data_IF_419888357430
#
_entry.id   IF_419888357430
#
_cell.length_a   1.000
_cell.length_b   1.000
_cell.length_c   1.000
_cell.angle_alpha   90.00
_cell.angle_beta   90.00
_cell.angle_gamma   90.00
#
_symmetry.space_group_name_H-M   'P 1'
#
loop_
_entity.id
_entity.type
_entity.pdbx_description
1 polymer ?
#
# COMPACT_ATOMS: atom_id res chain seq x y z
N UNK A 1 -7.41 -2.99 24.21
CA UNK A 1 -6.74 -2.32 22.98
C UNK A 1 -7.49 -3.19 21.71
N UNK A 2 -8.05 -1.81 20.71
CA UNK A 2 -8.16 -2.55 19.57
C UNK A 2 -7.42 -3.08 18.52
N UNK A 3 -7.42 -4.55 18.43
CA UNK A 3 -6.51 -4.56 17.43
C UNK A 3 -6.66 -4.32 16.21
N UNK A 4 -7.35 -3.61 15.95
CA UNK A 4 -6.91 -2.54 14.51
C UNK A 4 -5.49 -1.23 15.11
N UNK A 5 -6.10 -1.05 15.72
CA UNK A 5 -4.70 0.13 16.63
C UNK A 5 -3.57 -0.80 16.74
N UNK A 6 -3.45 -1.80 17.61
CA UNK A 6 -2.22 -2.46 17.38
C UNK A 6 -1.63 -2.77 16.31
N UNK A 7 -2.19 -3.50 15.79
CA UNK A 7 -1.87 -4.02 14.62
C UNK A 7 -1.92 -3.24 12.80
N UNK A 8 -3.04 -2.49 13.17
CA UNK A 8 -3.23 -1.41 11.96
C UNK A 8 -1.74 -0.45 11.22
N UNK A 9 -1.42 -0.33 12.18
CA UNK A 9 -0.32 0.72 12.28
C UNK A 9 1.27 -0.18 11.93
N UNK A 10 0.98 -0.87 12.28
CA UNK A 10 2.20 -1.76 11.46
C UNK A 10 2.22 -2.76 10.22
N UNK A 11 0.80 -3.11 10.16
CA UNK A 11 0.65 -3.67 8.48
C UNK A 11 0.44 -2.55 7.79
N UNK A 12 0.30 -0.79 8.17
CA UNK A 12 0.42 -0.11 7.01
C UNK A 12 1.81 0.15 6.67
N UNK A 13 2.85 0.45 7.53
CA UNK A 13 3.77 0.76 7.24
C UNK A 13 4.38 -0.34 6.35
N UNK A 14 3.94 -1.73 6.37
CA UNK A 14 4.11 -2.87 5.44
C UNK A 14 3.70 -2.63 4.15
N UNK A 15 2.57 -1.98 4.18
CA UNK A 15 1.56 -2.04 3.14
C UNK A 15 2.45 -0.87 2.00
N UNK A 16 3.01 0.48 2.81
CA UNK A 16 3.55 1.17 1.95
C UNK A 16 5.28 1.20 1.87
N UNK A 17 6.16 -0.04 2.92
CA UNK A 17 7.06 -0.54 1.92
C UNK A 17 7.21 -1.65 1.30
N UNK A 18 6.38 -2.31 0.66
CA UNK A 18 5.98 -3.15 -0.26
C UNK A 18 5.14 -1.99 -1.08
N UNK A 19 4.62 -0.93 -1.64
CA UNK A 19 4.46 -0.60 -2.42
C UNK A 19 5.92 0.57 -2.79
N UNK A 20 6.46 0.74 -2.03
CA UNK A 20 7.63 1.17 -2.43
C UNK A 20 8.51 0.55 -3.26
N UNK A 21 8.73 -1.02 -2.86
CA UNK A 21 9.31 -2.34 -4.01
C UNK A 21 8.74 -2.40 -5.29
N UNK A 22 7.32 -2.18 -5.10
CA UNK A 22 6.74 -2.40 -6.31
C UNK A 22 6.63 -1.36 -7.84
N UNK A 23 6.97 -0.03 -6.91
CA UNK A 23 7.51 1.29 -7.90
C UNK A 23 8.68 0.66 -8.81
N UNK A 24 9.46 -0.31 -8.69
CA UNK A 24 10.78 -0.45 -9.18
C UNK A 24 10.38 -1.74 -10.77
N UNK A 25 9.01 -2.39 -9.82
CA UNK A 25 8.46 -3.07 -11.31
C UNK A 25 7.54 -2.13 -12.47
N UNK A 26 7.20 -1.35 -11.86
CA UNK A 26 6.21 -0.38 -12.89
C UNK A 26 6.91 0.33 -13.66
N UNK A 27 8.13 0.74 -13.53
CA UNK A 27 9.11 1.29 -14.01
C UNK A 27 10.04 0.74 -14.80
N UNK A 28 10.78 -0.70 -14.61
CA UNK A 28 10.65 -2.13 -16.00
C UNK A 28 9.43 -2.17 -16.28
N UNK A 29 8.68 -1.85 -16.10
CA UNK A 29 7.28 -2.42 -17.03
C UNK A 29 6.82 -1.58 -18.03
N UNK A 30 7.35 -0.04 -17.82
CA UNK A 30 7.43 1.07 -18.60
C UNK A 30 8.30 1.06 -20.03
N UNK A 31 9.83 0.68 -19.32
CA UNK A 31 10.77 0.18 -20.10
C UNK A 31 10.73 -0.83 -21.02
N UNK A 32 10.16 -2.20 -20.40
CA UNK A 32 9.93 -2.95 -21.36
C UNK A 32 8.90 -3.00 -22.26
N UNK A 33 7.92 -1.80 -22.21
CA UNK A 33 7.00 -1.71 -22.58
C UNK A 33 6.08 -2.95 -22.89
N UNK A 34 5.99 -3.64 -21.57
CA UNK A 34 4.99 -4.58 -20.91
C UNK A 34 3.83 -3.70 -19.85
N UNK A 35 2.91 -4.12 -20.12
CA UNK A 35 1.88 -3.77 -19.37
C UNK A 35 1.43 -4.07 -18.31
N UNK A 36 1.89 -5.38 -18.37
CA UNK A 36 1.38 -6.31 -16.82
C UNK A 36 1.73 -6.14 -15.45
N UNK A 37 2.84 -5.36 -15.36
CA UNK A 37 3.85 -5.01 -14.25
C UNK A 37 3.28 -3.45 -14.10
N UNK A 38 2.85 -3.10 -14.91
CA UNK A 38 2.49 -1.62 -14.87
C UNK A 38 0.61 -1.86 -14.04
N UNK A 39 0.04 -2.39 -14.70
CA UNK A 39 -1.25 -3.05 -13.89
C UNK A 39 -1.37 -3.57 -12.50
N UNK A 40 -0.64 -4.31 -12.55
CA UNK A 40 -0.38 -5.22 -11.04
C UNK A 40 0.04 -3.98 -10.15
N UNK A 41 1.24 -2.91 -11.03
CA UNK A 41 1.64 -2.54 -9.93
C UNK A 41 0.50 -0.98 -9.11
N UNK A 42 0.35 -0.77 -10.65
CA UNK A 42 -1.16 0.31 -10.02
C UNK A 42 -1.80 -0.32 -9.55
N UNK A 43 -2.47 -1.60 -8.88
CA UNK A 43 -3.42 -2.61 -8.29
C UNK A 43 -3.11 -2.65 -6.91
N UNK A 44 -1.15 -2.78 -6.69
CA UNK A 44 -0.84 -2.92 -4.96
C UNK A 44 -0.95 -1.37 -4.55
N UNK A 45 -0.63 -0.58 -5.34
CA UNK A 45 -0.51 1.46 -5.00
C UNK A 45 -2.20 1.73 -4.72
N UNK A 46 -3.34 1.15 -5.22
CA UNK A 46 -4.51 1.72 -4.87
C UNK A 46 -4.69 0.47 -3.80
N UNK A 47 -4.54 -0.60 -3.73
CA UNK A 47 -4.80 -0.98 -2.34
C UNK A 47 -4.02 -0.76 -1.28
N UNK A 48 -2.81 -0.34 -1.52
CA UNK A 48 -2.42 0.55 -0.43
C UNK A 48 -2.60 2.18 -0.12
N UNK A 49 -3.59 2.88 -0.89
CA UNK A 49 -4.58 3.77 -0.43
C UNK A 49 -5.22 3.82 0.10
N UNK A 50 -6.22 2.29 0.02
CA UNK A 50 -7.67 2.18 0.57
C UNK A 50 -7.07 1.38 1.94
N UNK A 51 -5.81 0.94 2.25
CA UNK A 51 -5.79 0.55 3.58
C UNK A 51 -5.59 1.56 4.33
N UNK A 52 -4.50 2.82 4.07
CA UNK A 52 -4.29 3.94 4.62
C UNK A 52 -5.36 4.50 4.80
N UNK A 53 -6.53 4.78 3.74
CA UNK A 53 -8.12 5.72 4.54
C UNK A 53 -8.73 4.80 5.46
N UNK A 54 -8.75 3.39 5.35
CA UNK A 54 -9.22 2.59 6.84
C UNK A 54 -8.92 2.68 7.96
N UNK A 55 -7.37 2.72 8.03
CA UNK A 55 -6.32 2.62 9.11
C UNK A 55 -6.34 3.73 9.79
N UNK A 56 -5.96 4.97 9.25
CA UNK A 56 -5.29 6.21 9.53
C UNK A 56 -6.96 6.98 10.39
N UNK A 57 -7.72 7.02 9.84
CA UNK A 57 -9.14 7.65 10.84
C UNK A 57 -9.45 6.62 12.05
N UNK A 58 -9.58 5.31 11.72
CA UNK A 58 -9.45 4.75 12.99
C UNK A 58 -8.17 4.65 13.98
N UNK A 59 -7.52 5.25 13.61
CA UNK A 59 -6.08 5.11 14.80
C UNK A 59 -6.18 6.58 15.39
N UNK A 60 -7.27 7.58 15.38
CA UNK A 60 -7.57 9.18 15.59
C UNK A 60 -8.31 9.24 16.25
N UNK A 61 -9.51 8.45 15.75
CA UNK A 61 -10.69 8.39 16.75
C UNK A 61 -11.03 7.52 18.31
N UNK A 62 -9.38 6.86 18.43
CA UNK A 62 -9.14 6.75 19.81
C UNK A 62 -8.47 7.25 20.81
N UNK A 63 -8.30 8.80 20.41
CA UNK A 63 -7.52 9.85 21.09
C UNK A 63 -8.96 10.52 22.50
#
# INVERSE_FOLDING_TARGET
>A
MNATIKWGGAGLLLALAGTGFVISEIRHGIEVGNPLPVAYGGAVVLATVIAALLIIPSMRSSS
#
